data_IF_970927874148
#
_entry.id   IF_970927874148
#
_cell.length_a   1.000
_cell.length_b   1.000
_cell.length_c   1.000
_cell.angle_alpha   90.00
_cell.angle_beta   90.00
_cell.angle_gamma   90.00
#
_symmetry.space_group_name_H-M   'P 1'
#
loop_
_entity.id
_entity.type
_entity.pdbx_description
1 polymer ?
#
# COMPACT_ATOMS: atom_id res chain seq x y z
N UNK A 1 -18.93 50.34 -2.97
CA UNK A 1 -20.43 49.19 -2.30
C UNK A 1 -19.50 48.34 -2.57
N UNK A 2 -18.91 47.73 -1.60
CA UNK A 2 -18.17 46.50 -1.53
C UNK A 2 -19.19 45.15 -2.03
N UNK A 3 -19.08 43.85 -2.56
CA UNK A 3 -20.15 42.93 -2.72
C UNK A 3 -19.65 41.88 -1.71
N UNK A 4 -20.53 41.73 -0.60
CA UNK A 4 -20.26 41.43 0.41
C UNK A 4 -20.17 39.43 0.33
N UNK A 5 -20.16 38.63 -0.99
CA UNK A 5 -20.04 37.30 -1.10
C UNK A 5 -18.64 36.87 -1.55
N UNK A 6 -17.49 37.83 -2.09
CA UNK A 6 -16.35 37.51 -2.40
C UNK A 6 -15.14 37.46 -1.38
N UNK A 7 -14.75 36.07 -0.51
CA UNK A 7 -13.84 35.87 -0.35
C UNK A 7 -12.29 36.72 -0.40
N UNK A 8 -11.84 37.35 0.68
CA UNK A 8 -10.54 38.31 0.13
C UNK A 8 -9.39 37.22 -0.33
N UNK A 9 -9.32 35.72 -0.28
CA UNK A 9 -8.30 35.14 -0.45
C UNK A 9 -8.45 34.05 -1.82
N UNK A 10 -9.30 34.99 -2.42
CA UNK A 10 -9.51 34.47 -3.59
C UNK A 10 -8.13 34.63 -4.65
N UNK A 11 -7.34 33.20 -4.80
CA UNK A 11 -6.40 33.58 -6.09
C UNK A 11 -4.95 33.40 -4.66
N UNK A 12 -5.03 33.72 -3.57
CA UNK A 12 -3.85 34.23 -2.36
C UNK A 12 -3.64 32.34 -1.66
N UNK A 13 -2.51 32.88 -1.43
CA UNK A 13 -1.89 31.62 -0.99
C UNK A 13 -2.81 31.72 0.55
N UNK A 14 -3.05 30.65 1.17
CA UNK A 14 -3.58 30.23 2.46
C UNK A 14 -2.73 29.55 3.56
N UNK A 15 -2.96 29.56 4.49
CA UNK A 15 -2.33 28.74 5.63
C UNK A 15 -3.27 27.46 6.55
N UNK A 16 -2.95 26.61 7.09
CA UNK A 16 -3.93 25.80 7.71
C UNK A 16 -4.57 26.51 8.98
N UNK A 17 -5.66 26.90 9.44
CA UNK A 17 -6.28 27.95 10.02
C UNK A 17 -6.38 28.93 9.71
N UNK A 18 -6.58 29.57 8.35
CA UNK A 18 -6.71 30.91 7.98
C UNK A 18 -8.34 30.12 7.53
N UNK A 19 -9.58 31.67 8.66
CA UNK A 19 -10.65 32.31 7.89
C UNK A 19 -11.12 32.36 6.69
N UNK A 20 -11.49 31.59 5.76
CA UNK A 20 -11.57 31.55 4.18
C UNK A 20 -12.58 32.64 4.00
N UNK A 21 -13.85 31.76 4.50
CA UNK A 21 -15.44 32.27 4.28
C UNK A 21 -15.79 32.32 5.73
N UNK A 22 -16.98 33.29 6.17
CA UNK A 22 -17.98 33.35 6.55
C UNK A 22 -18.82 33.41 6.21
N UNK A 23 -19.81 32.03 6.72
CA UNK A 23 -21.45 31.95 6.14
C UNK A 23 -22.25 32.30 6.96
N UNK A 24 -21.92 32.96 8.30
CA UNK A 24 -23.06 33.26 9.56
C UNK A 24 -24.43 33.88 8.24
N UNK A 25 -23.86 34.50 7.33
CA UNK A 25 -24.98 35.67 6.81
C UNK A 25 -25.81 34.42 5.66
N UNK A 26 -26.98 34.34 5.65
CA UNK A 26 -27.63 33.67 4.38
C UNK A 26 -27.63 33.57 3.32
N UNK A 27 -26.19 32.62 2.55
CA UNK A 27 -25.90 33.28 1.07
C UNK A 27 -26.29 32.34 0.57
N UNK A 28 -25.84 32.43 -0.56
CA UNK A 28 -25.80 30.88 -2.02
C UNK A 28 -25.14 29.90 -1.07
N UNK A 29 -25.74 28.61 -1.45
CA UNK A 29 -25.35 27.29 -1.24
C UNK A 29 -23.70 27.38 -1.88
N UNK A 30 -22.71 27.13 -0.68
CA UNK A 30 -21.29 27.02 -1.56
C UNK A 30 -21.02 25.83 -1.47
N UNK A 31 -20.12 25.03 -2.83
CA UNK A 31 -19.47 23.99 -2.77
C UNK A 31 -17.77 23.45 -2.02
N UNK A 32 -17.97 22.82 -0.82
CA UNK A 32 -16.42 23.01 -0.65
C UNK A 32 -15.96 21.80 -0.67
N UNK A 33 -14.53 21.93 -1.48
CA UNK A 33 -13.68 21.01 -2.08
C UNK A 33 -12.71 20.49 -1.25
N UNK A 34 -11.49 20.26 -2.05
CA UNK A 34 -10.30 19.86 -0.78
C UNK A 34 -9.32 20.90 -0.18
N UNK A 35 -9.21 20.29 1.04
CA UNK A 35 -8.53 21.45 2.18
C UNK A 35 -9.19 22.50 2.71
N UNK A 36 -10.47 22.10 2.88
CA UNK A 36 -11.74 23.37 3.09
C UNK A 36 -12.45 22.46 4.26
N UNK A 37 -12.45 23.09 5.47
CA UNK A 37 -13.78 22.41 6.41
C UNK A 37 -14.58 24.00 6.77
N UNK A 38 -15.87 23.16 6.93
CA UNK A 38 -16.38 23.83 7.26
C UNK A 38 -16.93 23.65 8.69
N UNK A 39 -17.00 24.60 10.23
CA UNK A 39 -17.35 24.65 11.54
C UNK A 39 -18.03 25.37 11.49
N UNK A 40 -19.48 25.14 11.91
CA UNK A 40 -21.03 25.81 12.02
C UNK A 40 -20.66 26.85 10.22
N UNK A 41 -20.89 27.88 11.23
CA UNK A 41 -20.95 29.32 10.27
C UNK A 41 -19.52 29.65 8.70
N UNK A 42 -18.09 29.16 9.57
CA UNK A 42 -17.09 29.78 9.51
C UNK A 42 -16.23 28.58 8.09
N UNK A 43 -15.84 28.60 7.07
CA UNK A 43 -14.97 27.90 6.79
C UNK A 43 -13.67 27.99 6.76
N UNK A 44 -12.78 26.85 7.19
CA UNK A 44 -11.36 27.50 7.55
C UNK A 44 -10.70 26.75 6.76
N UNK A 45 -9.24 26.91 6.40
CA UNK A 45 -8.27 26.41 5.49
C UNK A 45 -7.56 25.24 6.31
N UNK A 46 -7.63 24.03 6.06
CA UNK A 46 -6.80 22.57 6.26
C UNK A 46 -5.56 22.76 5.86
N UNK A 47 -5.40 22.80 4.67
CA UNK A 47 -4.02 22.84 4.01
C UNK A 47 -3.56 24.37 3.53
N UNK A 48 -2.25 23.54 3.16
CA UNK A 48 -1.77 25.35 2.76
C UNK A 48 -1.90 25.36 1.17
N UNK A 49 -1.86 26.41 0.76
CA UNK A 49 -2.33 26.52 -0.80
C UNK A 49 -3.12 27.66 -1.44
N UNK A 50 -3.18 27.74 -2.79
CA UNK A 50 -3.74 28.90 -3.14
C UNK A 50 -5.28 28.46 -2.78
N UNK A 51 -6.30 28.86 -2.62
CA UNK A 51 -7.28 29.20 -2.54
C UNK A 51 -8.16 29.30 -4.07
N UNK A 52 -9.18 28.19 -4.85
CA UNK A 52 -9.55 28.26 -6.23
C UNK A 52 -10.84 28.48 -5.84
N UNK A 53 -11.66 29.27 -7.06
CA UNK A 53 -13.12 28.97 -7.32
C UNK A 53 -13.39 29.34 -8.35
N UNK A 54 -14.21 28.20 -8.50
CA UNK A 54 -15.38 28.35 -9.96
C UNK A 54 -16.09 28.69 -9.99
N UNK A 55 -16.63 29.38 -11.35
CA UNK A 55 -18.02 30.21 -11.25
C UNK A 55 -19.49 29.72 -10.78
N UNK A 56 -18.86 28.34 -10.57
CA UNK A 56 -20.20 27.66 -9.85
C UNK A 56 -20.40 27.82 -8.25
N UNK A 57 -19.68 28.67 -7.57
CA UNK A 57 -19.33 28.61 -5.93
C UNK A 57 -19.04 27.33 -5.35
N UNK A 58 -18.05 26.55 -5.77
CA UNK A 58 -16.66 25.58 -5.16
C UNK A 58 -15.56 26.56 -5.13
N UNK A 59 -15.56 25.95 -3.90
CA UNK A 59 -14.57 26.71 -3.30
C UNK A 59 -13.17 25.45 -2.82
N UNK A 60 -11.85 25.34 -3.35
CA UNK A 60 -10.22 24.02 -2.88
C UNK A 60 -9.51 25.27 -2.94
N UNK A 61 -8.30 24.67 -1.70
CA UNK A 61 -7.18 25.15 -1.91
C UNK A 61 -6.33 24.12 -2.96
N UNK A 62 -5.39 25.02 -3.59
CA UNK A 62 -4.84 23.98 -4.44
C UNK A 62 -3.46 24.34 -4.26
N UNK A 63 -2.99 22.98 -3.67
CA UNK A 63 -1.48 23.00 -2.80
C UNK A 63 -1.31 21.56 -3.27
N UNK A 64 0.64 21.73 -3.73
CA UNK A 64 1.09 20.22 -3.94
C UNK A 64 1.10 19.09 -2.24
N UNK A 65 0.14 18.27 -2.98
CA UNK A 65 -0.03 17.46 -1.40
C UNK A 65 0.42 15.98 -2.16
N UNK A 66 1.33 15.69 -1.52
CA UNK A 66 2.41 14.20 -2.02
C UNK A 66 1.19 13.43 -1.91
N UNK A 67 0.28 12.75 -2.47
CA UNK A 67 -0.88 10.98 -1.98
C UNK A 67 1.07 10.14 -1.82
N UNK A 68 0.23 9.47 -0.75
CA UNK A 68 1.43 8.31 -0.08
C UNK A 68 0.91 7.34 0.47
N UNK A 69 0.51 6.33 -0.06
CA UNK A 69 0.48 4.71 0.83
C UNK A 69 1.23 4.28 2.15
N UNK A 70 1.08 4.53 2.92
CA UNK A 70 1.93 4.06 4.16
C UNK A 70 1.41 3.41 4.30
N UNK A 71 2.38 1.76 4.70
CA UNK A 71 2.98 0.83 4.28
C UNK A 71 3.68 0.16 5.61
N UNK A 72 3.18 -0.41 6.15
CA UNK A 72 4.33 -1.51 7.57
C UNK A 72 4.84 -2.53 6.70
N UNK A 73 5.88 -2.33 6.99
CA UNK A 73 6.89 -3.10 6.27
C UNK A 73 8.05 -4.00 7.35
N UNK A 74 6.94 -4.03 8.32
CA UNK A 74 7.79 -4.75 9.69
C UNK A 74 9.13 -4.59 9.95
N UNK A 75 9.17 -2.83 10.00
CA UNK A 75 10.69 -2.33 10.35
C UNK A 75 9.93 -1.60 11.97
N UNK A 76 11.17 -0.35 11.96
CA UNK A 76 10.91 0.45 13.60
C UNK A 76 10.15 1.63 13.08
N UNK A 77 9.83 1.79 11.49
CA UNK A 77 8.87 3.07 11.14
C UNK A 77 8.35 2.37 10.05
N UNK A 78 7.24 2.80 9.08
CA UNK A 78 6.20 2.60 8.07
C UNK A 78 6.88 3.21 7.17
N UNK A 79 6.91 2.38 5.84
CA UNK A 79 7.46 2.73 4.78
C UNK A 79 6.56 4.00 3.74
N UNK A 80 6.62 4.40 3.32
CA UNK A 80 6.08 5.47 2.50
C UNK A 80 5.99 4.79 0.78
N UNK A 81 5.13 4.79 0.07
CA UNK A 81 5.07 4.54 -1.52
C UNK A 81 4.40 5.30 -2.35
N UNK A 82 4.79 6.69 -2.49
CA UNK A 82 4.32 7.65 -3.85
C UNK A 82 3.34 6.97 -4.32
N UNK A 83 2.24 7.42 -4.55
CA UNK A 83 1.18 6.81 -5.58
C UNK A 83 1.64 7.21 -7.37
N UNK A 84 2.98 7.87 -7.50
CA UNK A 84 3.68 7.75 -8.66
C UNK A 84 4.46 7.21 -8.89
N UNK A 85 4.93 6.28 -7.90
CA UNK A 85 5.47 4.90 -7.62
C UNK A 85 5.02 3.77 -8.93
N UNK A 86 4.04 4.00 -9.55
CA UNK A 86 3.36 3.20 -9.73
C UNK A 86 3.23 3.06 -11.24
N UNK A 87 3.12 2.24 -12.37
CA UNK A 87 3.12 2.13 -13.98
C UNK A 87 1.75 3.09 -14.39
N UNK A 88 1.42 3.94 -14.95
CA UNK A 88 0.45 4.78 -15.84
C UNK A 88 -0.13 5.65 -14.33
N UNK A 89 0.47 5.94 -13.33
CA UNK A 89 -0.04 6.46 -12.05
C UNK A 89 0.04 8.23 -12.57
N UNK A 90 -0.77 9.00 -12.55
CA UNK A 90 -0.78 10.24 -12.72
C UNK A 90 -2.00 10.86 -11.68
N UNK A 91 -1.75 12.17 -11.10
CA UNK A 91 -2.39 13.10 -10.39
C UNK A 91 -3.80 13.16 -10.41
N UNK A 92 -4.52 12.64 -12.10
CA UNK A 92 -6.04 12.23 -11.79
C UNK A 92 -6.37 10.93 -11.76
N UNK A 93 -5.45 10.25 -12.27
CA UNK A 93 -5.81 8.56 -12.54
C UNK A 93 -5.08 7.95 -11.17
N UNK A 94 -5.51 6.89 -10.58
CA UNK A 94 -5.80 6.34 -9.48
C UNK A 94 -4.51 5.06 -10.09
N UNK A 95 -2.97 5.48 -9.70
CA UNK A 95 -2.74 3.59 -9.60
C UNK A 95 -3.00 2.53 -9.84
N UNK A 96 -2.33 1.67 -11.14
CA UNK A 96 -2.42 0.35 -11.23
C UNK A 96 -1.34 -0.35 -10.45
N UNK A 97 -1.93 -1.16 -9.52
CA UNK A 97 -0.74 -1.54 -8.40
C UNK A 97 0.16 -2.51 -8.83
N UNK A 98 -0.60 -2.86 -10.10
CA UNK A 98 0.56 -3.84 -11.27
C UNK A 98 2.05 -2.93 -11.66
N UNK A 99 3.28 -3.35 -11.20
CA UNK A 99 4.52 -2.87 -11.88
C UNK A 99 5.47 -4.48 -12.13
N UNK A 100 5.74 -4.80 -13.43
CA UNK A 100 7.22 -5.55 -13.41
C UNK A 100 7.19 -6.62 -12.42
N UNK A 101 6.33 -7.38 -12.16
CA UNK A 101 6.97 -8.58 -11.32
C UNK A 101 5.92 -8.33 -9.60
N UNK A 102 5.35 -7.19 -9.54
CA UNK A 102 4.84 -6.27 -8.17
C UNK A 102 3.45 -6.44 -8.38
N UNK A 103 2.95 -6.78 -7.19
CA UNK A 103 1.69 -6.18 -7.08
C UNK A 103 0.61 -6.86 -5.91
N UNK A 104 -0.67 -6.40 -5.71
CA UNK A 104 -1.04 -6.81 -4.30
C UNK A 104 -1.63 -8.33 -4.76
N UNK A 105 -1.06 -9.15 -3.57
CA UNK A 105 -0.79 -10.45 -3.33
C UNK A 105 -2.08 -10.60 -2.70
N UNK A 106 -2.64 -10.97 -3.66
CA UNK A 106 -4.11 -11.80 -2.88
C UNK A 106 -4.37 -13.44 -2.50
N UNK A 107 -5.40 -13.84 -2.01
CA UNK A 107 -5.56 -15.10 -0.79
C UNK A 107 -4.37 -15.67 -0.50
N UNK A 108 -3.65 -16.70 -0.50
CA UNK A 108 -2.67 -17.52 0.13
C UNK A 108 -2.17 -17.28 1.25
N UNK A 109 -1.35 -17.70 1.91
CA UNK A 109 -1.12 -17.72 3.41
C UNK A 109 0.46 -17.05 3.72
N UNK A 110 0.53 -16.29 4.60
CA UNK A 110 1.54 -15.30 4.90
C UNK A 110 2.45 -15.60 6.17
N UNK A 111 3.52 -15.91 6.35
CA UNK A 111 4.31 -16.58 7.94
C UNK A 111 5.44 -15.61 7.78
N UNK A 112 6.12 -15.91 8.71
CA UNK A 112 7.12 -15.34 8.83
C UNK A 112 8.87 -16.10 9.36
N UNK A 113 9.55 -15.72 8.57
CA UNK A 113 10.62 -16.77 8.95
C UNK A 113 12.05 -15.52 9.09
N UNK A 114 13.27 -15.82 9.56
CA UNK A 114 14.49 -15.16 9.57
C UNK A 114 14.80 -14.91 8.26
N UNK A 115 15.77 -13.52 8.64
CA UNK A 115 15.87 -12.96 7.46
C UNK A 115 16.96 -14.02 6.58
N UNK A 116 17.61 -14.84 7.29
CA UNK A 116 19.01 -16.05 6.53
C UNK A 116 18.00 -16.65 5.94
N UNK A 117 17.06 -17.00 6.58
CA UNK A 117 15.81 -17.95 5.66
C UNK A 117 15.46 -17.08 4.69
N UNK A 118 15.08 -15.85 4.47
CA UNK A 118 14.49 -14.99 3.71
C UNK A 118 15.91 -15.03 2.50
N UNK A 119 16.65 -14.44 2.47
CA UNK A 119 17.66 -14.39 1.75
C UNK A 119 18.33 -15.97 1.04
N UNK A 120 18.26 -16.98 1.89
CA UNK A 120 18.67 -18.46 1.15
C UNK A 120 17.40 -18.88 0.53
N UNK A 121 16.03 -17.82 0.41
CA UNK A 121 15.00 -18.51 -0.52
C UNK A 121 15.20 -18.15 -1.87
N UNK A 122 15.70 -16.77 -1.71
CA UNK A 122 15.50 -15.79 -3.13
C UNK A 122 17.26 -16.06 -3.83
N UNK A 123 18.25 -17.22 -2.90
CA UNK A 123 19.28 -17.58 -3.55
C UNK A 123 19.45 -17.88 -4.56
N UNK A 124 20.89 -18.24 -5.65
CA UNK A 124 20.65 -19.13 -6.73
C UNK A 124 22.20 -19.85 -6.31
N UNK A 125 22.07 -21.38 -6.75
CA UNK A 125 20.91 -21.98 -7.65
C UNK A 125 19.86 -22.14 -5.87
N UNK A 126 18.51 -22.22 -6.18
CA UNK A 126 17.46 -22.42 -5.51
C UNK A 126 17.60 -23.18 -4.49
N UNK A 127 17.15 -23.01 -3.21
CA UNK A 127 17.42 -23.36 -1.84
C UNK A 127 17.18 -25.12 -2.21
N UNK A 128 17.54 -26.39 -1.42
CA UNK A 128 17.19 -27.36 -1.64
C UNK A 128 15.72 -28.09 -1.84
N UNK A 129 14.99 -27.18 -0.53
CA UNK A 129 13.30 -27.45 -0.36
C UNK A 129 12.52 -26.73 -1.21
N UNK A 130 13.40 -25.70 -1.94
CA UNK A 130 12.23 -25.26 -2.81
C UNK A 130 12.59 -26.25 -3.70
N UNK A 131 13.79 -26.41 -4.15
CA UNK A 131 14.13 -27.70 -5.33
C UNK A 131 12.99 -28.35 -5.44
N UNK A 132 13.22 -29.52 -4.56
CA UNK A 132 12.41 -30.56 -4.02
C UNK A 132 10.67 -30.61 -3.94
N UNK A 133 10.65 -29.36 -3.73
CA UNK A 133 9.02 -28.68 -3.71
C UNK A 133 8.21 -28.80 -5.25
N UNK A 134 9.00 -28.21 -5.92
CA UNK A 134 9.03 -27.61 -7.47
C UNK A 134 8.42 -28.66 -8.17
N UNK A 135 9.53 -29.74 -7.84
CA UNK A 135 9.22 -31.09 -8.92
C UNK A 135 8.04 -31.72 -8.61
N UNK A 136 7.43 -31.58 -7.54
CA UNK A 136 5.79 -32.14 -7.20
C UNK A 136 4.69 -31.54 -7.62
N UNK A 137 4.97 -29.94 -6.59
CA UNK A 137 3.91 -29.08 -6.24
C UNK A 137 3.78 -27.99 -7.01
N UNK A 138 2.93 -27.89 -7.18
CA UNK A 138 2.80 -26.06 -8.29
C UNK A 138 2.15 -25.28 -7.07
N UNK A 139 3.31 -23.94 -7.12
CA UNK A 139 2.57 -23.06 -6.28
C UNK A 139 3.64 -21.80 -6.86
N UNK A 140 2.96 -20.61 -5.88
CA UNK A 140 3.43 -19.40 -6.38
C UNK A 140 4.18 -18.75 -5.10
N UNK A 141 4.67 -17.89 -4.97
CA UNK A 141 5.74 -17.66 -3.66
C UNK A 141 6.20 -16.36 -3.85
N UNK A 142 5.86 -15.23 -3.14
CA UNK A 142 6.94 -14.00 -3.06
C UNK A 142 7.96 -13.75 -1.81
N UNK A 143 8.96 -13.54 -1.49
CA UNK A 143 9.66 -13.71 -0.95
C UNK A 143 10.24 -11.74 -0.01
N UNK A 144 9.65 -11.66 0.78
CA UNK A 144 10.28 -10.34 1.39
C UNK A 144 11.93 -10.37 1.96
N UNK A 145 12.76 -9.29 1.99
CA UNK A 145 14.01 -9.30 2.72
C UNK A 145 13.39 -9.44 4.02
N UNK A 146 12.39 -9.01 4.76
CA UNK A 146 12.16 -8.00 5.72
C UNK A 146 11.35 -9.56 6.51
N UNK A 147 11.83 -11.01 6.13
CA UNK A 147 10.87 -11.55 6.55
C UNK A 147 9.23 -12.74 6.75
N UNK A 148 9.16 -11.75 5.43
CA UNK A 148 7.37 -12.01 5.03
C UNK A 148 7.39 -12.69 3.90
N UNK A 149 7.21 -14.26 4.08
CA UNK A 149 6.55 -15.12 2.67
C UNK A 149 4.95 -15.28 2.64
N UNK A 150 5.13 -15.30 1.52
CA UNK A 150 3.25 -15.39 1.19
C UNK A 150 3.87 -16.67 0.19
N UNK A 151 2.68 -17.73 0.34
CA UNK A 151 2.44 -18.75 -0.48
C UNK A 151 1.60 -18.70 -0.94
N UNK A 152 0.79 -19.09 -2.48
CA UNK A 152 -0.09 -19.53 -2.54
C UNK A 152 -0.20 -20.86 -3.08
N UNK A 153 -1.45 -21.56 -3.65
CA UNK A 153 -1.45 -23.27 -4.38
C UNK A 153 -2.84 -22.96 -4.56
N UNK A 154 -2.99 -24.03 -5.25
CA UNK A 154 -4.48 -24.39 -5.77
C UNK A 154 -5.32 -24.89 -4.32
N UNK A 155 -4.86 -25.83 -3.75
CA UNK A 155 -5.24 -26.46 -2.26
C UNK A 155 -5.08 -25.99 -1.46
N UNK A 156 -5.41 -25.28 -0.52
CA UNK A 156 -5.36 -24.53 1.20
C UNK A 156 -4.29 -25.73 1.96
N UNK A 157 -4.40 -27.14 1.63
CA UNK A 157 -3.55 -28.27 1.80
C UNK A 157 -2.29 -27.99 1.88
N UNK A 158 -1.94 -27.69 0.26
CA UNK A 158 -0.76 -27.71 -0.13
C UNK A 158 -0.04 -26.35 0.03
N UNK A 159 -1.08 -25.26 0.27
CA UNK A 159 -0.01 -24.36 0.88
C UNK A 159 0.30 -24.64 2.27
N UNK A 160 -0.57 -25.09 3.26
CA UNK A 160 0.07 -25.52 4.10
C UNK A 160 1.58 -26.25 4.34
N UNK A 161 1.18 -27.35 3.81
CA UNK A 161 2.81 -28.20 3.62
C UNK A 161 3.79 -27.57 2.82
N UNK A 162 3.83 -26.28 1.56
CA UNK A 162 4.78 -25.77 1.55
C UNK A 162 5.39 -24.78 2.93
N UNK A 163 4.27 -24.23 3.27
CA UNK A 163 4.80 -23.47 4.40
C UNK A 163 5.59 -24.23 5.18
N UNK A 164 5.43 -25.29 5.79
CA UNK A 164 5.46 -26.24 7.09
C UNK A 164 6.71 -26.53 6.96
N UNK A 165 6.94 -26.96 5.35
CA UNK A 165 7.92 -27.31 4.48
C UNK A 165 9.41 -26.32 4.55
N UNK A 166 9.15 -25.10 4.50
CA UNK A 166 9.86 -23.73 4.14
C UNK A 166 10.46 -23.88 5.95
N UNK A 167 9.84 -23.30 6.80
CA UNK A 167 9.83 -23.13 7.90
C UNK A 167 10.91 -24.19 8.21
N UNK A 168 10.27 -25.33 9.04
CA UNK A 168 11.42 -26.39 9.40
C UNK A 168 12.69 -26.93 8.55
N UNK A 169 12.95 -26.38 7.28
CA UNK A 169 14.23 -26.45 6.65
C UNK A 169 15.04 -25.44 6.87
N UNK A 170 14.79 -24.79 7.79
CA UNK A 170 16.12 -23.69 8.24
C UNK A 170 17.40 -23.69 8.79
N UNK A 171 17.17 -24.81 9.42
CA UNK A 171 18.00 -25.54 10.40
C UNK A 171 18.88 -26.95 9.74
N UNK A 172 18.05 -27.12 8.80
CA UNK A 172 18.80 -28.57 7.93
C UNK A 172 19.62 -28.78 6.79
N UNK A 173 20.13 -29.35 6.62
CA UNK A 173 20.61 -29.91 5.68
C UNK A 173 20.52 -29.68 4.54
N UNK A 174 21.04 -29.73 3.46
CA UNK A 174 20.72 -29.94 2.09
C UNK A 174 20.23 -31.81 1.70
N UNK A 175 20.63 -32.27 2.34
CA UNK A 175 20.17 -33.88 2.21
C UNK A 175 18.74 -34.20 2.99
N UNK A 176 19.17 -33.68 4.35
CA UNK A 176 17.75 -33.61 5.80
C UNK A 176 16.29 -33.06 4.92
N UNK A 177 17.02 -31.82 3.99
CA UNK A 177 15.95 -30.88 3.83
C UNK A 177 14.95 -32.12 2.40
N UNK A 178 15.94 -32.32 1.39
CA UNK A 178 15.27 -33.63 0.22
C UNK A 178 14.34 -34.05 0.85
N UNK A 179 15.05 -35.35 2.08
CA UNK A 179 14.35 -36.30 2.64
C UNK A 179 12.98 -35.77 3.10
N UNK A 180 12.93 -34.72 4.01
CA UNK A 180 11.85 -34.32 5.01
C UNK A 180 10.72 -34.25 3.87
N UNK A 181 10.97 -33.47 2.51
CA UNK A 181 9.92 -33.07 1.50
C UNK A 181 9.46 -34.14 1.24
N UNK A 182 10.48 -35.14 0.87
CA UNK A 182 9.59 -36.32 0.18
C UNK A 182 8.93 -36.49 1.17
N UNK A 183 9.46 -36.91 2.64
CA UNK A 183 8.32 -37.70 3.45
C UNK A 183 7.05 -37.08 3.90
N UNK A 184 6.70 -35.98 3.14
CA UNK A 184 5.73 -34.67 3.88
C UNK A 184 5.18 -34.89 2.19
N UNK A 185 5.53 -34.74 0.75
CA UNK A 185 4.63 -35.68 -0.35
C UNK A 185 3.93 -37.01 -0.10
N UNK A 186 4.81 -37.85 0.71
CA UNK A 186 4.13 -39.00 0.78
C UNK A 186 2.83 -38.81 1.85
N UNK A 187 2.35 -37.71 2.64
CA UNK A 187 1.78 -38.33 3.63
C UNK A 187 0.29 -37.68 2.39
N UNK A 188 0.06 -37.09 1.39
CA UNK A 188 -0.64 -36.10 1.20
C UNK A 188 -0.87 -36.59 -0.19
N UNK A 189 -0.47 -38.08 -0.68
CA UNK A 189 -1.23 -38.34 -1.70
C UNK A 189 -1.65 -39.96 -0.49
#
# INVERSE_FOLDING_TARGET
MNNPSLSPFIGEVVAPGDVVLDLSNAGPVVRLGSGLRQDGGVVTAVKAGRLQRTKQNKYWISGSQKRLYVLDIFGPTTANLPTLAFENATRRNRPNLQAEGFGPLTGGYIFDCSTSLARALLSKPPCPVLAALGQKVSFEMAVGLNGRVWVRSALPATTILVCTAIQNAEFLSPMQAQLMVKKLLRRTQ
#
